data_IF_448411096817
#
_entry.id   IF_448411096817
#
_cell.length_a   1.000
_cell.length_b   1.000
_cell.length_c   1.000
_cell.angle_alpha   90.00
_cell.angle_beta   90.00
_cell.angle_gamma   90.00
#
_symmetry.space_group_name_H-M   'P 1'
#
loop_
_entity.id
_entity.type
_entity.pdbx_description
1 polymer ?
#
# COMPACT_ATOMS: atom_id res chain seq x y z
N UNK A 1 17.61 -10.36 0.59
CA UNK A 1 16.57 -9.34 -0.31
C UNK A 1 15.19 -9.65 0.02
N UNK A 2 14.67 -10.69 -0.63
CA UNK A 2 13.38 -10.80 -1.08
C UNK A 2 12.33 -11.04 -0.04
N UNK A 3 13.01 -11.61 1.11
CA UNK A 3 12.26 -12.24 2.20
C UNK A 3 12.06 -10.86 2.99
N UNK A 4 12.26 -10.02 3.26
CA UNK A 4 12.47 -8.27 4.15
C UNK A 4 11.10 -7.67 3.05
N UNK A 5 10.66 -8.63 2.16
CA UNK A 5 9.21 -7.80 1.69
C UNK A 5 7.80 -8.33 1.85
N UNK A 6 7.06 -8.17 2.24
CA UNK A 6 5.49 -8.49 2.06
C UNK A 6 5.22 -9.40 1.13
N UNK A 7 4.14 -9.71 0.53
CA UNK A 7 3.61 -10.21 -0.50
C UNK A 7 3.42 -9.62 -1.55
N UNK A 8 2.38 -8.32 -0.33
CA UNK A 8 1.96 -7.33 -0.91
C UNK A 8 2.98 -5.93 -1.79
N UNK A 9 3.97 -6.05 -1.03
CA UNK A 9 4.63 -5.18 -1.63
C UNK A 9 5.97 -5.95 -3.01
N UNK A 10 6.40 -7.41 -2.74
CA UNK A 10 6.66 -8.23 -3.74
C UNK A 10 5.49 -7.47 -4.68
N UNK A 11 4.28 -8.06 -4.75
CA UNK A 11 3.21 -7.75 -6.06
C UNK A 11 3.38 -6.77 -6.93
N UNK A 12 3.78 -5.39 -5.81
CA UNK A 12 3.21 -3.75 -6.41
C UNK A 12 4.80 -4.24 -7.37
N UNK A 13 5.64 -4.04 -6.71
CA UNK A 13 7.54 -4.36 -7.44
C UNK A 13 7.47 -4.91 -8.43
N UNK A 14 6.61 -6.07 -8.47
CA UNK A 14 6.76 -7.30 -9.73
C UNK A 14 6.01 -6.16 -10.81
N UNK A 15 4.84 -5.93 -10.44
CA UNK A 15 3.84 -4.46 -11.31
C UNK A 15 4.58 -3.37 -12.02
N UNK A 16 5.40 -2.86 -10.97
CA UNK A 16 5.58 -1.46 -11.44
C UNK A 16 6.78 -1.98 -12.39
N UNK A 17 7.36 -3.09 -12.38
CA UNK A 17 8.25 -4.02 -13.37
C UNK A 17 7.76 -3.86 -14.36
N UNK A 18 6.65 -4.13 -14.62
CA UNK A 18 5.17 -4.68 -16.24
C UNK A 18 5.32 -3.37 -16.44
N UNK A 19 5.05 -2.30 -15.87
CA UNK A 19 4.52 -0.95 -16.29
C UNK A 19 5.65 -0.39 -17.03
N UNK A 20 6.77 -0.30 -16.41
CA UNK A 20 8.39 -0.37 -16.75
C UNK A 20 8.55 -0.52 -18.31
N UNK A 21 7.85 -1.33 -18.86
CA UNK A 21 8.17 -2.23 -20.13
C UNK A 21 8.51 -1.00 -21.48
N UNK A 22 7.59 -0.41 -20.98
CA UNK A 22 7.58 0.87 -21.96
C UNK A 22 8.68 1.72 -22.18
N UNK A 23 9.10 1.64 -20.71
CA UNK A 23 10.47 2.99 -20.12
C UNK A 23 11.61 2.37 -20.29
N UNK A 24 12.17 1.13 -20.56
CA UNK A 24 13.31 0.10 -20.22
C UNK A 24 14.32 0.24 -18.91
N UNK A 25 12.85 0.69 -17.83
CA UNK A 25 14.09 1.19 -16.75
C UNK A 25 12.91 1.47 -15.71
N UNK A 26 13.34 0.49 -14.42
CA UNK A 26 12.01 0.95 -13.51
C UNK A 26 12.35 1.84 -12.63
N UNK A 27 11.85 2.77 -12.65
CA UNK A 27 11.88 4.05 -11.56
C UNK A 27 10.71 4.27 -10.85
N UNK A 28 10.90 5.11 -9.66
CA UNK A 28 10.28 5.26 -8.10
C UNK A 28 8.72 5.09 -8.64
N UNK A 29 8.31 6.01 -10.04
CA UNK A 29 6.95 6.75 -10.29
C UNK A 29 6.36 5.54 -10.89
N UNK A 30 6.91 4.35 -11.71
CA UNK A 30 5.73 3.36 -11.87
C UNK A 30 5.70 2.55 -10.44
N UNK A 31 6.34 2.48 -9.38
CA UNK A 31 6.51 1.79 -8.23
C UNK A 31 5.02 2.97 -7.39
N UNK A 32 5.15 4.23 -7.73
CA UNK A 32 4.09 5.13 -7.20
C UNK A 32 3.12 4.91 -8.22
N UNK A 33 2.72 4.77 -9.14
CA UNK A 33 1.67 4.71 -10.16
C UNK A 33 0.93 3.77 -9.41
N UNK A 34 1.62 2.22 -9.49
CA UNK A 34 0.89 0.68 -9.14
C UNK A 34 0.22 1.11 -7.85
N UNK A 35 1.23 1.71 -6.97
CA UNK A 35 0.05 2.35 -5.07
C UNK A 35 -0.79 2.79 -5.41
N UNK A 36 -0.93 3.46 -6.12
CA UNK A 36 -2.24 4.73 -6.13
C UNK A 36 -3.44 4.48 -7.26
N UNK A 37 -3.31 3.61 -8.51
CA UNK A 37 -4.39 3.52 -9.67
C UNK A 37 -5.20 2.94 -9.08
N UNK A 38 -4.64 1.58 -8.00
CA UNK A 38 -5.85 0.93 -7.85
C UNK A 38 -6.87 1.45 -6.57
N UNK A 39 -6.47 2.69 -6.30
CA UNK A 39 -7.17 3.43 -5.41
C UNK A 39 -7.72 2.76 -4.03
N UNK A 40 -6.91 1.44 -3.32
CA UNK A 40 -7.57 0.62 -2.46
C UNK A 40 -6.39 -0.01 -1.97
N UNK A 41 -6.61 -0.46 -0.51
CA UNK A 41 -5.69 -0.94 0.84
C UNK A 41 -4.85 0.34 1.41
N UNK A 42 -4.01 0.01 2.44
CA UNK A 42 -3.51 1.03 3.45
C UNK A 42 -2.95 2.37 2.82
N UNK A 43 -2.15 2.11 1.63
CA UNK A 43 -1.38 3.75 1.19
C UNK A 43 -2.74 4.58 0.87
N UNK A 44 -3.36 3.87 -0.13
CA UNK A 44 -4.46 4.75 -0.94
C UNK A 44 -5.42 5.70 0.36
N UNK A 45 -5.76 4.75 1.19
CA UNK A 45 -6.56 5.65 2.55
C UNK A 45 -5.80 6.39 3.47
N UNK A 46 -4.43 6.52 3.48
CA UNK A 46 -3.37 6.95 4.34
C UNK A 46 -3.75 8.24 2.92
N UNK A 47 -3.39 8.46 2.23
CA UNK A 47 -3.14 9.16 0.80
C UNK A 47 -4.32 10.44 1.16
N UNK A 48 -5.59 9.46 1.22
CA UNK A 48 -7.20 10.13 0.61
C UNK A 48 -7.42 10.86 2.29
N UNK A 49 -6.71 10.41 3.66
CA UNK A 49 -6.70 11.30 5.03
C UNK A 49 -5.91 12.20 4.61
N UNK A 50 -4.71 12.47 3.76
CA UNK A 50 -3.91 13.33 3.93
C UNK A 50 -4.42 14.41 2.49
N UNK A 51 -6.01 14.16 1.89
CA UNK A 51 -6.65 14.99 1.41
C UNK A 51 -5.85 14.97 -0.57
N UNK A 52 -5.14 13.83 -0.68
CA UNK A 52 -4.42 13.26 -1.98
C UNK A 52 -5.58 12.93 -2.77
N UNK A 53 -6.04 13.61 -4.01
CA UNK A 53 -7.12 12.77 -4.83
C UNK A 53 -6.02 11.71 -5.79
N UNK A 54 -5.91 10.68 -5.32
CA UNK A 54 -5.78 9.66 -5.89
C UNK A 54 -5.73 9.67 -7.68
N UNK A 55 -6.77 9.83 -8.21
CA UNK A 55 -7.15 9.90 -9.50
C UNK A 55 -6.41 11.04 -10.07
N UNK A 56 -6.03 12.58 -9.93
CA UNK A 56 -5.55 13.27 -10.17
C UNK A 56 -3.97 13.30 -9.82
N UNK A 57 -3.70 12.63 -9.09
CA UNK A 57 -1.91 12.25 -9.17
C UNK A 57 -1.53 10.89 -9.94
N UNK A 58 -2.43 10.26 -10.29
CA UNK A 58 -2.06 9.07 -10.83
C UNK A 58 -2.30 9.16 -12.49
N UNK A 59 -2.75 10.68 -12.85
CA UNK A 59 -2.79 11.08 -13.99
C UNK A 59 -1.73 11.73 -14.29
N UNK A 60 -1.23 12.66 -13.33
CA UNK A 60 0.27 13.30 -13.39
C UNK A 60 1.18 12.60 -13.24
N UNK A 61 1.18 11.33 -12.59
CA UNK A 61 2.06 10.24 -13.08
C UNK A 61 2.12 9.96 -14.53
N UNK A 62 1.37 9.35 -15.00
CA UNK A 62 1.24 9.05 -16.38
C UNK A 62 1.75 10.39 -17.41
N UNK A 63 1.10 11.36 -17.28
CA UNK A 63 1.11 12.70 -18.03
C UNK A 63 3.20 12.92 -18.19
N UNK A 64 3.65 12.77 -16.96
CA UNK A 64 5.38 13.13 -16.93
C UNK A 64 6.02 11.99 -17.84
N UNK A 65 4.69 10.51 -18.10
CA UNK A 65 5.67 9.46 -18.71
C UNK A 65 5.62 9.69 -20.10
N UNK A 66 6.32 10.41 -20.71
CA UNK A 66 6.92 10.46 -22.25
C UNK A 66 7.14 9.06 -22.83
N UNK A 67 6.71 8.91 -23.77
CA UNK A 67 6.74 7.82 -24.44
C UNK A 67 8.54 7.70 -24.85
N UNK A 68 9.09 6.56 -24.10
CA UNK A 68 10.36 6.62 -25.07
C UNK A 68 10.36 5.90 -26.28
N UNK A 69 11.19 5.99 -27.04
CA UNK A 69 10.65 5.74 -28.30
C UNK A 69 11.64 4.14 -28.05
N UNK A 70 10.48 3.85 -28.56
CA UNK A 70 11.13 2.12 -28.72
C UNK A 70 12.31 1.18 -28.22
N UNK A 71 12.47 1.21 -26.57
CA UNK A 71 13.03 0.52 -25.86
C UNK A 71 12.86 -1.15 -26.55
N UNK A 72 13.07 -2.04 -27.02
CA UNK A 72 12.83 -3.40 -27.13
C UNK A 72 14.06 -3.43 -26.00
N UNK A 73 13.28 -3.62 -25.05
CA UNK A 73 13.94 -4.51 -23.66
C UNK A 73 13.89 -5.95 -23.52
N UNK A 74 15.11 -6.62 -24.72
CA UNK A 74 15.68 -7.90 -24.35
C UNK A 74 16.56 -8.10 -23.30
N UNK A 75 16.01 -8.47 -22.10
CA UNK A 75 16.26 -8.98 -20.73
C UNK A 75 15.89 -8.70 -19.62
N UNK A 76 16.28 -8.71 -18.29
CA UNK A 76 16.02 -8.26 -17.07
C UNK A 76 16.04 -7.10 -16.93
N UNK A 77 14.32 -6.16 -16.29
CA UNK A 77 14.96 -4.83 -16.31
C UNK A 77 15.78 -4.42 -14.97
N UNK A 78 16.47 -3.37 -15.60
CA UNK A 78 16.96 -2.66 -14.40
C UNK A 78 16.31 -1.86 -13.39
N UNK A 79 16.40 -1.50 -12.09
CA UNK A 79 16.08 -0.66 -11.41
C UNK A 79 17.01 0.31 -11.78
N UNK A 80 16.55 1.73 -11.64
CA UNK A 80 17.32 3.18 -11.75
C UNK A 80 17.58 3.39 -10.41
N UNK A 81 18.79 4.18 -10.05
CA UNK A 81 19.65 4.46 -8.97
C UNK A 81 18.27 5.31 -8.10
N UNK A 82 17.26 6.17 -8.32
CA UNK A 82 16.28 6.18 -7.34
C UNK A 82 15.48 5.60 -6.63
N UNK A 83 14.73 4.32 -7.51
CA UNK A 83 14.28 2.88 -7.57
C UNK A 83 15.26 2.15 -6.66
N UNK A 84 16.32 1.91 -6.75
CA UNK A 84 16.89 1.44 -5.82
C UNK A 84 17.36 2.11 -4.14
N UNK A 85 17.08 3.44 -4.06
CA UNK A 85 16.94 4.03 -3.09
C UNK A 85 15.96 3.88 -2.24
N UNK A 86 14.93 4.63 -2.80
CA UNK A 86 13.70 4.22 -2.59
C UNK A 86 13.41 3.19 -1.73
N UNK A 87 13.78 1.67 -2.44
CA UNK A 87 14.06 0.71 -1.66
C UNK A 87 14.70 0.27 -0.79
N UNK A 88 15.78 1.23 -0.67
CA UNK A 88 16.81 1.12 0.55
C UNK A 88 15.96 1.99 1.99
N UNK A 89 15.55 2.71 1.10
CA UNK A 89 14.70 3.92 2.43
C UNK A 89 13.39 3.02 3.11
N UNK A 90 12.21 1.99 2.15
CA UNK A 90 11.49 1.32 2.50
C UNK A 90 11.86 0.36 3.96
N UNK A 91 13.29 -0.27 3.46
CA UNK A 91 13.80 -1.41 4.38
C UNK A 91 13.84 -0.05 5.99
N UNK A 92 14.79 0.80 5.91
CA UNK A 92 14.65 1.81 6.68
C UNK A 92 13.17 2.59 7.44
N UNK A 93 12.53 3.04 6.38
CA UNK A 93 11.35 2.72 7.21
C UNK A 93 10.32 1.64 8.18
N UNK A 94 10.30 0.52 7.43
CA UNK A 94 10.03 -0.66 8.49
C UNK A 94 10.82 -1.06 9.53
N UNK A 95 12.33 -0.78 9.56
CA UNK A 95 12.62 -0.89 10.66
C UNK A 95 12.33 0.28 11.64
N UNK A 96 12.33 1.23 11.44
CA UNK A 96 12.05 2.81 12.30
C UNK A 96 10.78 2.52 12.79
N UNK A 97 9.71 1.85 12.05
CA UNK A 97 8.06 1.57 12.38
C UNK A 97 7.94 0.66 13.51
N UNK A 98 9.25 -0.61 13.36
CA UNK A 98 9.53 -1.65 14.22
C UNK A 98 8.89 -2.73 13.44
N UNK A 99 8.76 -2.29 12.28
CA UNK A 99 7.95 -3.68 11.25
C UNK A 99 8.60 -4.76 10.76
N UNK A 100 8.19 -5.53 10.87
CA UNK A 100 9.57 -7.24 10.43
C UNK A 100 9.55 -7.21 8.96
N UNK A 101 8.27 -7.17 8.60
CA UNK A 101 8.20 -6.85 7.10
C UNK A 101 8.35 -5.39 5.88
N UNK A 102 8.80 -5.22 5.18
CA UNK A 102 8.39 -4.15 4.11
C UNK A 102 7.40 -4.06 3.55
N UNK A 103 6.32 -3.77 4.09
CA UNK A 103 5.17 -3.17 3.10
C UNK A 103 4.59 -2.24 2.24
N UNK A 104 3.38 -1.57 1.75
CA UNK A 104 3.40 -1.19 0.48
C UNK A 104 3.45 0.07 1.17
N UNK A 105 3.45 0.65 2.46
CA UNK A 105 3.15 1.61 2.88
C UNK A 105 4.63 2.50 2.92
N UNK A 106 5.52 1.09 3.76
CA UNK A 106 7.04 1.54 3.45
C UNK A 106 7.81 1.59 2.36
N UNK A 107 6.97 1.17 1.24
CA UNK A 107 7.40 1.56 -0.07
C UNK A 107 7.03 2.89 -0.31
N UNK A 108 6.13 3.24 0.17
CA UNK A 108 5.50 4.69 0.13
C UNK A 108 6.10 5.66 0.48
N UNK A 109 6.83 5.66 1.89
CA UNK A 109 7.55 6.39 2.88
C UNK A 109 9.04 6.28 1.83
N UNK A 110 9.35 5.43 1.46
CA UNK A 110 11.20 5.27 1.17
C UNK A 110 10.70 6.01 0.15
N UNK A 111 9.92 6.04 -0.71
CA UNK A 111 9.76 6.87 -2.18
C UNK A 111 10.17 8.56 -2.02
N UNK A 112 9.05 8.69 -0.89
CA UNK A 112 9.39 10.20 -0.44
C UNK A 112 10.53 10.62 0.48
N UNK A 113 11.27 9.72 1.17
CA UNK A 113 12.51 9.55 2.15
C UNK A 113 13.85 10.12 0.65
N UNK A 114 13.41 9.52 -0.09
CA UNK A 114 14.36 9.74 -1.12
C UNK A 114 14.13 11.07 -1.68
N UNK A 115 14.12 11.95 -1.34
CA UNK A 115 13.46 13.21 -1.36
C UNK A 115 14.01 14.05 -3.40
N UNK A 116 15.02 13.36 -3.86
CA UNK A 116 15.13 13.54 -5.03
C UNK A 116 15.04 13.09 -6.62
N UNK A 117 13.74 12.15 -6.27
CA UNK A 117 13.18 11.40 -6.91
C UNK A 117 11.64 12.17 -7.86
N UNK A 118 11.51 11.89 -9.06
CA UNK A 118 10.26 12.59 -9.30
C UNK A 118 9.32 12.26 -8.74
N UNK A 119 9.03 10.83 -8.53
CA UNK A 119 7.82 10.39 -7.35
C UNK A 119 7.80 10.81 -6.33
N UNK A 120 8.55 11.31 -5.59
CA UNK A 120 9.00 12.13 -4.53
C UNK A 120 8.96 13.69 -4.49
N UNK A 121 8.83 14.16 -5.77
CA UNK A 121 8.39 15.88 -6.17
C UNK A 121 6.97 15.83 -6.17
N UNK A 122 6.50 14.93 -7.06
CA UNK A 122 5.04 14.42 -6.68
C UNK A 122 4.25 14.50 -5.41
N UNK A 123 4.94 13.72 -4.96
CA UNK A 123 4.19 13.56 -3.51
C UNK A 123 3.80 14.52 -2.82
N UNK A 124 5.16 15.39 -2.54
CA UNK A 124 5.39 16.65 -2.11
C UNK A 124 4.37 18.23 -2.63
N UNK A 125 4.22 18.14 -3.92
CA UNK A 125 3.59 19.37 -4.15
C UNK A 125 1.84 18.55 -3.99
N UNK A 126 2.07 17.51 -3.91
CA UNK A 126 0.52 16.72 -3.13
C UNK A 126 0.36 16.85 -1.99
N UNK A 127 1.06 17.68 -1.52
CA UNK A 127 1.29 18.08 0.17
C UNK A 127 1.64 16.60 1.61
N UNK A 128 1.90 15.74 0.63
CA UNK A 128 3.04 14.48 1.62
C UNK A 128 4.36 14.95 1.39
N UNK A 129 4.56 14.78 2.71
CA UNK A 129 6.01 14.82 3.46
C UNK A 129 6.04 13.12 3.95
N UNK A 130 7.70 12.72 4.05
CA UNK A 130 8.14 11.86 5.16
C UNK A 130 7.84 11.74 6.38
N UNK A 131 7.42 12.75 7.26
CA UNK A 131 7.06 13.38 8.66
C UNK A 131 5.56 12.90 8.71
N UNK A 132 5.08 13.85 7.86
CA UNK A 132 3.36 13.60 7.88
C UNK A 132 2.82 12.23 7.53
N UNK A 133 3.75 11.46 6.27
CA UNK A 133 3.23 10.34 5.92
C UNK A 133 3.53 9.30 7.36
N UNK A 134 4.76 9.36 7.73
CA UNK A 134 5.10 8.74 8.76
C UNK A 134 4.34 8.78 9.86
N UNK A 135 3.86 9.85 10.40
CA UNK A 135 2.74 10.17 11.12
C UNK A 135 1.57 9.49 11.27
N UNK A 136 0.97 9.45 9.65
CA UNK A 136 -0.61 9.26 9.14
C UNK A 136 0.03 7.77 9.07
N UNK A 137 0.99 6.78 9.47
CA UNK A 137 1.21 5.28 9.19
C UNK A 137 0.98 5.02 10.71
N UNK A 138 1.71 5.45 11.74
CA UNK A 138 1.79 5.46 12.90
C UNK A 138 0.12 5.03 13.30
N UNK A 139 -0.32 6.94 13.73
CA UNK A 139 -1.48 7.23 13.52
C UNK A 139 -2.59 6.19 13.01
N UNK A 140 -2.64 5.33 12.11
CA UNK A 140 -3.70 4.61 11.44
C UNK A 140 -3.52 3.17 11.96
N UNK A 141 -1.98 2.61 11.92
CA UNK A 141 -1.86 1.09 12.77
C UNK A 141 -2.23 1.60 14.37
N UNK A 142 -2.41 2.04 14.94
CA UNK A 142 -2.53 2.42 16.43
C UNK A 142 -4.34 2.38 16.68
N UNK A 143 -4.63 3.24 15.65
CA UNK A 143 -5.97 3.57 15.65
C UNK A 143 -6.97 2.69 15.49
N UNK A 144 -6.68 1.49 14.23
CA UNK A 144 -7.16 0.61 13.86
C UNK A 144 -6.90 -0.56 15.36
N UNK A 145 -5.87 -0.62 16.37
CA UNK A 145 -6.09 -1.25 16.84
C UNK A 145 -7.05 -1.44 18.42
N UNK A 146 -7.39 -0.14 18.40
CA UNK A 146 -8.54 0.17 19.51
C UNK A 146 -10.00 -0.12 19.03
N UNK A 147 -9.98 0.08 17.59
CA UNK A 147 -11.41 -0.41 17.08
C UNK A 147 -12.43 -1.66 17.03
N UNK A 148 -11.08 -2.56 17.10
CA UNK A 148 -12.39 -4.28 17.32
C UNK A 148 -11.97 -5.14 18.22
N UNK A 149 -12.87 -5.72 18.77
CA UNK A 149 -13.35 -6.60 19.43
C UNK A 149 -14.05 -8.29 19.16
N UNK A 150 -13.64 -8.93 20.03
CA UNK A 150 -14.23 -10.37 19.81
C UNK A 150 -15.13 -10.08 19.76
N UNK A 151 -16.40 -10.40 19.09
CA UNK A 151 -17.71 -10.87 18.74
C UNK A 151 -18.09 -9.57 17.98
N UNK A 152 -17.57 -8.51 17.68
CA UNK A 152 -17.85 -7.26 16.78
C UNK A 152 -18.69 -7.61 15.47
N UNK A 153 -19.25 -7.24 14.78
CA UNK A 153 -19.91 -7.50 13.53
C UNK A 153 -19.68 -6.75 13.04
N UNK A 154 -19.02 -7.13 11.70
CA UNK A 154 -18.47 -6.48 10.71
C UNK A 154 -19.14 -6.57 8.99
N UNK A 155 -18.55 -5.80 8.33
CA UNK A 155 -18.79 -6.01 6.67
C UNK A 155 -17.31 -5.94 6.29
N UNK A 156 -17.37 -6.91 5.51
CA UNK A 156 -15.81 -6.83 4.86
C UNK A 156 -16.26 -5.93 3.50
N UNK A 157 -15.43 -4.87 3.37
CA UNK A 157 -14.96 -3.99 2.28
C UNK A 157 -14.26 -4.41 1.12
N UNK A 158 -13.49 -5.04 0.82
CA UNK A 158 -12.76 -5.69 0.09
C UNK A 158 -12.26 -7.24 -0.39
N UNK A 159 -12.18 -7.75 -1.29
CA UNK A 159 -11.35 -9.38 -1.58
C UNK A 159 -12.74 -9.88 -2.20
N UNK A 160 -11.95 -11.39 -1.81
CA UNK A 160 -13.52 -12.19 -2.35
C UNK A 160 -15.04 -12.39 -1.72
N UNK A 161 -14.65 -11.91 -0.58
CA UNK A 161 -15.39 -11.65 0.36
C UNK A 161 -16.36 -10.30 0.35
N UNK A 162 -16.21 -9.47 -0.61
CA UNK A 162 -16.68 -8.13 -0.12
C UNK A 162 -17.71 -8.07 -0.38
N UNK A 163 -18.93 -7.42 0.55
CA UNK A 163 -20.07 -7.07 1.24
C UNK A 163 -20.39 -8.26 2.03
N UNK A 164 -19.76 -9.28 2.43
CA UNK A 164 -20.46 -10.37 2.94
C UNK A 164 -20.32 -9.79 4.92
N UNK A 165 -21.01 -9.99 5.95
CA UNK A 165 -21.11 -10.24 6.93
C UNK A 165 -20.45 -11.28 7.78
N UNK A 166 -19.45 -11.01 8.86
CA UNK A 166 -18.67 -11.85 9.61
C UNK A 166 -18.49 -11.05 10.87
N UNK A 167 -17.94 -11.81 12.01
CA UNK A 167 -17.96 -11.56 13.28
C UNK A 167 -16.69 -11.83 13.93
N UNK A 168 -15.90 -10.70 14.21
CA UNK A 168 -14.56 -10.52 14.70
C UNK A 168 -14.31 -11.88 16.03
N UNK A 169 -13.45 -12.57 15.58
CA UNK A 169 -13.00 -13.42 16.40
C UNK A 169 -11.46 -12.87 17.10
N UNK A 170 -10.81 -12.24 16.72
CA UNK A 170 -9.60 -12.12 17.12
C UNK A 170 -9.05 -10.86 16.48
N UNK A 171 -8.34 -9.91 16.79
CA UNK A 171 -7.67 -8.80 16.87
C UNK A 171 -6.37 -8.80 17.11
N UNK A 172 -5.20 -8.80 15.86
CA UNK A 172 -3.51 -8.60 16.29
C UNK A 172 -3.35 -7.28 15.72
N UNK A 173 -3.18 -6.69 17.24
CA UNK A 173 -2.62 -5.25 17.13
C UNK A 173 -1.42 -4.99 16.48
N UNK A 174 -0.06 -5.60 16.44
CA UNK A 174 0.62 -5.93 16.28
C UNK A 174 1.04 -5.48 14.46
N UNK A 175 0.16 -6.34 14.10
CA UNK A 175 -0.01 -6.63 12.58
C UNK A 175 -1.06 -6.36 11.67
N UNK A 176 -1.96 -5.14 12.99
CA UNK A 176 -2.96 -4.63 12.37
C UNK A 176 -4.38 -5.67 11.40
N UNK A 177 -4.27 -6.87 11.92
CA UNK A 177 -5.36 -7.57 11.06
C UNK A 177 -6.04 -7.89 12.05
N UNK A 178 -7.54 -8.40 11.60
CA UNK A 178 -8.52 -9.24 12.46
C UNK A 178 -8.90 -10.39 11.78
N UNK A 179 -9.09 -10.90 12.27
CA UNK A 179 -9.82 -11.93 12.25
C UNK A 179 -11.01 -12.41 12.71
N UNK A 180 -11.86 -12.94 10.77
CA UNK A 180 -13.40 -12.91 10.90
C UNK A 180 -14.29 -14.07 10.58
N UNK A 181 -14.84 -14.69 11.39
CA UNK A 181 -15.90 -15.27 11.15
C UNK A 181 -16.93 -14.97 10.09
N UNK A 182 -16.42 -15.77 9.04
CA UNK A 182 -17.48 -15.23 7.77
C UNK A 182 -18.27 -16.62 7.46
N UNK A 183 -19.62 -16.52 7.84
CA UNK A 183 -20.76 -17.43 7.04
C UNK A 183 -20.80 -17.81 5.88
N UNK A 184 -20.11 -19.15 5.53
CA UNK A 184 -20.73 -19.17 4.00
C UNK A 184 -21.19 -20.55 3.52
N UNK A 185 -22.97 -20.61 3.27
CA UNK A 185 -23.06 -21.62 2.80
C UNK A 185 -22.98 -22.71 3.86
N UNK A 186 -23.50 -22.08 5.13
CA UNK A 186 -23.96 -22.75 5.94
C UNK A 186 -22.49 -23.18 7.03
N UNK A 187 -21.29 -22.75 6.57
CA UNK A 187 -20.07 -22.92 7.05
C UNK A 187 -19.77 -21.49 7.32
N UNK A 188 -18.97 -21.72 8.71
CA UNK A 188 -18.00 -20.56 9.09
C UNK A 188 -16.72 -20.85 8.62
N UNK A 189 -16.04 -19.82 7.85
CA UNK A 189 -14.62 -19.52 7.41
C UNK A 189 -14.15 -18.50 7.60
N UNK A 190 -13.05 -19.07 8.66
CA UNK A 190 -12.37 -17.95 9.14
C UNK A 190 -11.33 -16.96 8.28
N UNK A 191 -11.46 -16.06 8.49
CA UNK A 191 -10.69 -15.36 6.65
C UNK A 191 -9.80 -14.04 8.16
N UNK A 192 -8.42 -13.88 7.54
CA UNK A 192 -7.90 -12.98 8.09
C UNK A 192 -7.64 -12.01 7.16
N UNK A 193 -7.93 -10.48 7.62
CA UNK A 193 -8.19 -9.27 6.92
C UNK A 193 -7.13 -8.62 7.66
N UNK A 194 -7.31 -7.29 6.88
CA UNK A 194 -6.74 -5.90 7.61
C UNK A 194 -7.88 -5.02 8.29
N UNK A 195 -7.32 -4.53 9.16
CA UNK A 195 -8.76 -3.65 10.01
C UNK A 195 -9.07 -2.78 9.68
N UNK A 196 -8.96 -2.60 8.39
CA UNK A 196 -9.18 -1.21 7.11
C UNK A 196 -9.99 -1.77 6.15
N UNK A 197 -9.60 -3.22 6.26
CA UNK A 197 -10.68 -3.77 5.28
C UNK A 197 -12.36 -4.30 5.44
N UNK A 198 -12.60 -3.61 6.90
CA UNK A 198 -13.88 -4.13 7.49
C UNK A 198 -14.29 -2.88 8.32
N UNK A 199 -15.60 -2.56 8.30
CA UNK A 199 -16.12 -1.86 8.93
C UNK A 199 -17.02 -2.49 9.71
N UNK A 200 -17.48 -1.77 11.14
CA UNK A 200 -18.40 -2.18 11.94
C UNK A 200 -20.12 -2.12 11.61
N UNK A 201 -21.14 -3.19 11.39
CA UNK A 201 -22.40 -3.01 10.95
C UNK A 201 -23.14 -2.99 12.12
N UNK A 202 -23.37 -1.47 12.50
CA UNK A 202 -24.23 -1.11 13.42
C UNK A 202 -25.28 -1.90 12.99
N UNK A 203 -25.99 -2.80 14.55
CA UNK A 203 -27.43 -3.02 14.50
C UNK A 203 -28.08 -1.87 14.73
N UNK A 204 -29.21 -1.37 13.61
CA UNK A 204 -30.19 -0.97 13.26
C UNK A 204 -31.24 -1.30 14.35
#
# INVERSE_FOLDING_TARGET
MVDRFAEGARRSIASATIEARRHGVVRSDHLLFVVVRDGAGFSARILRLMGVDLASLASQIQQDWTASPDVAVAGEMAFSPDMKQALAMSLEAATELGHRHVRIEHLLLGIVKTGESRAAELLRHFGVSADSLREAITEQSVGGAKQFQGGDRVRILEGPFKNFPGVVEQFVAEEGRVRVAVPVFGRVTPVDLRWYEVEHTQAS
#
